data_IF_951941563380
#
_entry.id   IF_951941563380
#
_cell.length_a   1.000
_cell.length_b   1.000
_cell.length_c   1.000
_cell.angle_alpha   90.00
_cell.angle_beta   90.00
_cell.angle_gamma   90.00
#
_symmetry.space_group_name_H-M   'P 1'
#
loop_
_entity.id
_entity.type
_entity.pdbx_description
1 polymer ?
#
# COMPACT_ATOMS: atom_id res chain seq x y z
N UNK A 1 5.97 5.29 4.13
CA UNK A 1 5.77 4.18 3.79
C UNK A 1 4.53 3.74 4.47
N UNK A 2 3.74 2.90 3.39
CA UNK A 2 2.42 2.29 4.03
C UNK A 2 2.81 1.32 4.87
N UNK A 3 2.58 0.95 5.60
CA UNK A 3 2.20 -0.30 7.04
C UNK A 3 1.87 -1.30 6.21
N UNK A 4 0.36 -1.03 5.26
CA UNK A 4 -0.39 -2.43 4.58
C UNK A 4 0.23 -2.43 2.93
N UNK A 5 0.43 -3.66 2.62
CA UNK A 5 0.54 -3.53 0.91
C UNK A 5 -0.36 -4.19 0.86
N UNK A 6 -0.98 -4.53 -0.33
CA UNK A 6 -1.70 -5.65 -1.20
C UNK A 6 -0.27 -6.51 -1.82
N UNK A 7 -0.33 -7.96 -1.70
CA UNK A 7 0.16 -8.65 -2.84
C UNK A 7 -0.65 -9.03 -4.25
N UNK A 8 -1.42 -10.04 -3.37
CA UNK A 8 -2.22 -10.35 -4.20
C UNK A 8 -3.96 -10.44 -4.05
N UNK A 9 -4.83 -10.25 -5.55
CA UNK A 9 -6.09 -10.57 -5.17
C UNK A 9 -6.78 -11.47 -6.58
N UNK A 10 -7.20 -12.44 -5.74
CA UNK A 10 -7.50 -14.08 -6.71
C UNK A 10 -8.81 -14.09 -6.84
N UNK A 11 -9.72 -14.12 -7.58
CA UNK A 11 -10.83 -14.50 -7.71
C UNK A 11 -11.02 -15.71 -7.83
N UNK A 12 -11.77 -16.44 -7.24
CA UNK A 12 -11.65 -18.10 -6.83
C UNK A 12 -12.90 -18.35 -7.76
N UNK A 13 -13.75 -17.73 -7.81
CA UNK A 13 -15.11 -17.80 -8.90
C UNK A 13 -14.89 -17.12 -10.33
N UNK A 14 -14.17 -17.18 -11.12
CA UNK A 14 -14.23 -16.70 -12.34
C UNK A 14 -13.49 -17.41 -13.64
N UNK A 15 -14.58 -17.27 -14.66
CA UNK A 15 -15.93 -16.72 -14.82
C UNK A 15 -17.23 -16.81 -14.07
N UNK A 16 -17.95 -16.47 -14.15
CA UNK A 16 -19.65 -16.61 -13.49
C UNK A 16 -20.61 -16.37 -13.69
N UNK A 17 -21.86 -16.91 -13.37
CA UNK A 17 -23.10 -15.92 -13.79
C UNK A 17 -22.89 -14.33 -13.58
N UNK A 18 -23.67 -13.30 -14.01
CA UNK A 18 -23.97 -12.22 -13.38
C UNK A 18 -24.90 -11.61 -12.32
N UNK A 19 -24.92 -12.79 -11.93
CA UNK A 19 -26.03 -12.58 -10.16
C UNK A 19 -25.73 -13.49 -9.13
N UNK A 20 -23.93 -14.25 -9.54
CA UNK A 20 -23.64 -15.05 -8.93
C UNK A 20 -22.86 -13.96 -7.85
N UNK A 21 -22.73 -14.13 -6.05
CA UNK A 21 -21.45 -13.55 -5.78
C UNK A 21 -20.14 -13.59 -5.84
N UNK A 22 -19.71 -12.52 -5.94
CA UNK A 22 -17.99 -12.89 -6.08
C UNK A 22 -17.46 -13.46 -4.66
N UNK A 23 -16.69 -14.07 -5.16
CA UNK A 23 -15.57 -14.51 -4.14
C UNK A 23 -14.38 -15.00 -4.38
N UNK A 24 -13.42 -13.70 -3.89
CA UNK A 24 -11.78 -13.55 -4.31
C UNK A 24 -11.11 -13.28 -2.51
N UNK A 25 -9.66 -14.03 -2.92
CA UNK A 25 -9.10 -13.90 -1.81
C UNK A 25 -8.15 -12.89 -2.17
N UNK A 26 -7.99 -11.74 -0.82
CA UNK A 26 -7.12 -10.83 -0.47
C UNK A 26 -5.79 -11.39 -0.04
N UNK A 27 -4.88 -10.93 -0.69
CA UNK A 27 -3.28 -11.46 -0.13
C UNK A 27 -2.80 -9.65 0.72
N UNK A 28 -2.27 -9.90 1.54
CA UNK A 28 -1.65 -8.24 1.58
C UNK A 28 -0.67 -8.23 3.09
N UNK A 29 0.11 -8.14 2.68
CA UNK A 29 1.57 -7.85 3.95
C UNK A 29 1.22 -6.81 5.08
N UNK A 30 1.08 -6.76 5.92
CA UNK A 30 1.19 -5.67 7.25
C UNK A 30 2.80 -5.72 7.96
N UNK A 31 3.15 -4.75 7.83
CA UNK A 31 4.73 -4.47 8.33
C UNK A 31 5.43 -4.18 9.91
N UNK A 32 3.48 -4.01 10.39
CA UNK A 32 3.92 -3.29 11.87
C UNK A 32 2.58 -3.69 12.34
N UNK A 33 2.39 -3.89 13.80
CA UNK A 33 0.98 -3.95 14.42
C UNK A 33 0.13 -2.87 14.63
N UNK A 34 -1.18 -2.95 14.02
CA UNK A 34 -2.47 -2.13 13.68
C UNK A 34 -3.21 -1.73 14.92
N UNK A 35 -3.61 -0.90 15.96
CA UNK A 35 -4.40 -0.46 16.49
C UNK A 35 -6.03 -0.74 16.28
N UNK A 36 -6.42 -0.35 14.94
CA UNK A 36 -7.77 -0.46 14.20
C UNK A 36 -7.58 -1.47 13.17
N UNK A 37 -8.88 -2.08 13.16
CA UNK A 37 -9.54 -2.78 11.74
C UNK A 37 -8.61 -2.33 10.74
N UNK A 38 -8.51 -2.97 9.37
CA UNK A 38 -8.73 -2.68 7.75
C UNK A 38 -10.23 -2.42 8.01
N UNK A 39 -10.72 -1.54 6.92
CA UNK A 39 -11.83 -1.55 6.07
C UNK A 39 -11.81 -2.02 4.55
N UNK A 40 -12.49 -3.29 4.38
CA UNK A 40 -12.48 -3.62 2.74
C UNK A 40 -13.75 -3.51 2.05
N UNK A 41 -14.02 -2.41 1.19
CA UNK A 41 -15.34 -2.48 0.67
C UNK A 41 -14.97 -2.37 -1.01
N UNK A 42 -16.22 -3.16 -1.60
CA UNK A 42 -16.29 -4.07 -3.13
C UNK A 42 -17.42 -3.15 -3.50
N UNK A 43 -17.16 -2.34 -4.73
CA UNK A 43 -17.68 -1.40 -5.56
C UNK A 43 -17.72 -1.83 -6.75
N UNK A 44 -19.05 -2.00 -7.02
CA UNK A 44 -19.34 -1.88 -8.37
C UNK A 44 -19.64 -0.58 -9.55
N UNK A 45 -19.17 -0.61 -10.20
CA UNK A 45 -19.09 0.72 -11.02
C UNK A 45 -20.39 0.67 -12.37
N UNK A 46 -21.76 1.06 -12.20
CA UNK A 46 -22.58 0.32 -13.18
C UNK A 46 -22.68 1.30 -14.39
N UNK A 47 -22.16 2.47 -14.59
CA UNK A 47 -21.94 3.61 -15.65
C UNK A 47 -20.41 4.19 -15.46
N UNK A 48 -20.05 4.48 -16.38
CA UNK A 48 -18.48 5.20 -16.79
C UNK A 48 -18.76 6.48 -16.64
N UNK A 49 -18.23 7.43 -15.30
CA UNK A 49 -18.60 8.72 -15.20
C UNK A 49 -19.39 9.41 -14.69
N UNK A 50 -21.00 8.41 -13.96
CA UNK A 50 -22.18 8.49 -13.38
C UNK A 50 -21.57 7.64 -11.57
N UNK A 51 -20.27 8.42 -10.99
CA UNK A 51 -20.04 7.73 -9.40
C UNK A 51 -21.36 7.91 -8.58
N UNK A 52 -22.45 8.62 -8.98
CA UNK A 52 -23.94 8.12 -8.03
C UNK A 52 -24.24 6.79 -8.14
N UNK A 53 -24.33 6.20 -9.32
CA UNK A 53 -25.05 5.07 -9.60
C UNK A 53 -23.95 3.94 -9.03
N UNK A 54 -22.97 4.15 -8.64
CA UNK A 54 -22.20 2.97 -7.84
C UNK A 54 -22.45 2.48 -6.69
N UNK A 55 -22.46 1.25 -6.93
CA UNK A 55 -22.91 0.21 -5.96
C UNK A 55 -21.87 -0.49 -5.04
N UNK A 56 -22.23 -0.06 -3.61
CA UNK A 56 -21.20 -0.82 -2.99
C UNK A 56 -21.83 -1.99 -2.54
N UNK A 57 -20.75 -3.41 -2.66
CA UNK A 57 -21.52 -4.48 -2.92
C UNK A 57 -21.66 -5.26 -1.72
N UNK A 58 -20.49 -5.13 -0.62
CA UNK A 58 -20.52 -5.76 0.34
C UNK A 58 -19.02 -4.90 0.97
N UNK A 59 -19.01 -5.06 2.27
CA UNK A 59 -17.70 -4.27 2.99
C UNK A 59 -17.27 -5.18 4.52
N UNK A 60 -16.33 -5.42 4.74
CA UNK A 60 -15.64 -5.71 6.04
C UNK A 60 -14.81 -5.23 6.75
N UNK A 61 -14.35 -5.77 7.94
CA UNK A 61 -13.63 -5.06 8.91
C UNK A 61 -12.88 -6.54 8.54
N UNK A 62 -11.33 -6.27 8.61
CA UNK A 62 -10.17 -7.15 8.93
C UNK A 62 -9.56 -6.67 10.11
N UNK A 63 -9.31 -7.18 11.25
CA UNK A 63 -8.44 -7.50 12.47
C UNK A 63 -8.61 -8.46 13.48
N UNK A 64 -8.26 -8.06 14.44
CA UNK A 64 -6.29 -7.80 14.53
C UNK A 64 -5.63 -8.67 13.46
N UNK A 65 -4.67 -7.65 13.11
CA UNK A 65 -4.25 -7.76 11.62
C UNK A 65 -2.41 -8.22 12.39
N UNK A 66 -1.97 -9.12 12.38
CA UNK A 66 -0.90 -9.13 12.78
C UNK A 66 0.53 -9.14 11.40
N UNK A 67 1.38 -8.94 11.94
CA UNK A 67 2.04 -8.85 11.42
C UNK A 67 3.36 -9.76 10.32
N UNK A 68 3.05 -9.90 8.87
CA UNK A 68 3.49 -10.83 8.14
C UNK A 68 2.62 -10.79 6.98
N UNK A 69 2.92 -11.64 5.93
CA UNK A 69 1.94 -12.09 5.16
C UNK A 69 0.61 -12.90 5.30
N UNK A 70 -0.10 -12.13 5.24
CA UNK A 70 -2.13 -12.35 5.49
C UNK A 70 -2.65 -12.36 4.25
N UNK A 71 -3.77 -13.49 4.38
CA UNK A 71 -5.20 -13.89 3.30
C UNK A 71 -5.91 -13.67 3.90
N UNK A 72 -7.29 -13.10 3.83
CA UNK A 72 -8.76 -13.98 3.39
C UNK A 72 -9.37 -13.83 2.44
N UNK A 73 -10.43 -14.30 2.68
CA UNK A 73 -11.98 -14.88 1.80
C UNK A 73 -12.61 -13.75 1.81
N UNK A 74 -12.56 -13.00 0.82
CA UNK A 74 -14.07 -12.17 0.47
C UNK A 74 -15.18 -12.57 -0.25
N UNK A 75 -16.31 -12.49 0.07
CA UNK A 75 -18.03 -12.79 -0.52
C UNK A 75 -18.04 -11.72 -0.74
N UNK A 76 -18.89 -11.22 -1.55
CA UNK A 76 -19.43 -10.19 -2.11
C UNK A 76 -20.99 -10.15 -2.96
N UNK A 77 -21.96 -9.48 -2.34
CA UNK A 77 -23.17 -9.56 -3.48
C UNK A 77 -23.09 -9.41 -4.05
N UNK A 78 -24.05 -9.66 -5.32
CA UNK A 78 -24.11 -9.22 -6.98
C UNK A 78 -24.28 -7.76 -6.94
N UNK A 79 -24.16 -7.23 -7.97
CA UNK A 79 -24.67 -5.88 -8.45
C UNK A 79 -26.46 -5.81 -8.46
N UNK A 80 -27.10 -4.84 -7.83
CA UNK A 80 -28.51 -4.81 -7.98
C UNK A 80 -28.61 -4.32 -9.62
N UNK A 81 -29.73 -5.41 -10.70
CA UNK A 81 -29.64 -4.96 -11.92
C UNK A 81 -30.45 -4.07 -12.54
N UNK A 82 -31.09 -3.15 -11.37
CA UNK A 82 -32.14 -2.38 -11.50
C UNK A 82 -31.45 -1.06 -11.34
N UNK A 83 -30.39 -0.55 -10.97
CA UNK A 83 -29.85 0.19 -10.85
C UNK A 83 -28.65 0.50 -11.65
N UNK A 84 -28.40 -0.86 -12.37
CA UNK A 84 -27.71 -0.30 -13.52
C UNK A 84 -28.31 0.27 -14.99
N UNK A 85 -27.67 1.09 -15.98
CA UNK A 85 -28.42 1.76 -16.90
C UNK A 85 -28.44 0.30 -18.01
N UNK A 86 -29.33 0.00 -18.69
CA UNK A 86 -29.72 -0.85 -19.86
C UNK A 86 -28.10 -1.17 -20.59
N UNK A 87 -28.01 0.47 -21.20
CA UNK A 87 -26.74 0.36 -21.94
C UNK A 87 -25.42 -0.07 -21.56
N UNK A 88 -24.79 -0.11 -20.35
CA UNK A 88 -24.20 -0.68 -19.49
C UNK A 88 -23.91 -1.51 -18.94
N UNK A 89 -25.19 -2.19 -18.72
CA UNK A 89 -25.07 -4.07 -18.53
C UNK A 89 -24.42 -4.83 -19.55
N UNK A 90 -24.33 -4.65 -20.83
CA UNK A 90 -23.46 -5.43 -21.47
C UNK A 90 -22.08 -4.30 -21.83
N UNK A 91 -20.76 -5.52 -22.01
CA UNK A 91 -19.65 -4.64 -22.11
C UNK A 91 -18.84 -4.78 -20.85
N UNK A 92 -18.07 -3.69 -20.51
CA UNK A 92 -17.20 -3.33 -20.04
C UNK A 92 -17.25 -2.81 -18.31
N UNK A 93 -17.69 -3.22 -17.77
CA UNK A 93 -17.70 -2.62 -16.42
C UNK A 93 -16.50 -2.68 -15.09
N UNK A 94 -16.57 -1.59 -14.55
CA UNK A 94 -15.01 -1.63 -13.21
C UNK A 94 -15.41 -1.97 -12.29
N UNK A 95 -14.90 -3.07 -11.97
CA UNK A 95 -14.94 -3.57 -9.94
C UNK A 95 -13.52 -3.01 -9.25
N UNK A 96 -14.10 -1.90 -8.16
CA UNK A 96 -13.20 -1.60 -7.29
C UNK A 96 -13.44 -2.42 -5.51
N UNK A 97 -11.91 -2.98 -5.85
CA UNK A 97 -11.58 -3.47 -4.58
C UNK A 97 -10.86 -2.08 -3.55
N UNK A 98 -11.91 -1.39 -2.22
CA UNK A 98 -11.16 -0.26 -1.43
C UNK A 98 -10.60 -0.97 -0.23
N UNK A 99 -9.37 -0.68 0.23
CA UNK A 99 -9.04 -1.05 1.25
C UNK A 99 -8.63 0.97 2.24
N UNK A 100 -9.43 0.90 3.47
CA UNK A 100 -9.30 1.92 4.12
C UNK A 100 -8.49 1.43 5.59
N UNK A 101 -7.90 2.75 6.12
CA UNK A 101 -7.91 2.42 7.51
C UNK A 101 -8.19 3.84 8.19
N UNK A 102 -8.87 3.73 9.17
CA UNK A 102 -9.87 4.65 9.90
C UNK A 102 -9.91 5.97 9.16
N UNK A 103 -11.04 5.24 8.10
CA UNK A 103 -11.42 6.12 7.00
C UNK A 103 -10.48 7.04 5.98
N UNK A 104 -9.38 6.40 6.03
CA UNK A 104 -8.42 6.73 5.31
C UNK A 104 -7.90 5.84 4.03
N UNK A 105 -8.28 6.27 2.64
CA UNK A 105 -8.44 4.37 1.81
C UNK A 105 -6.66 4.72 1.50
N UNK A 106 -6.10 3.76 1.67
CA UNK A 106 -4.68 3.32 1.08
C UNK A 106 -3.89 2.89 0.51
N UNK A 107 -5.17 2.12 -0.34
CA UNK A 107 -5.04 0.96 -1.28
C UNK A 107 -6.97 1.25 -2.59
N UNK A 108 -6.14 1.20 -3.60
CA UNK A 108 -7.43 1.33 -4.43
C UNK A 108 -7.72 0.02 -5.78
N UNK A 109 -8.19 -1.14 -5.67
CA UNK A 109 -7.75 -2.10 -6.94
C UNK A 109 -8.78 -1.74 -7.93
N UNK A 110 -8.66 -1.69 -9.11
CA UNK A 110 -9.87 -1.85 -10.10
C UNK A 110 -9.31 -2.98 -11.14
N UNK A 111 -9.99 -3.30 -11.58
CA UNK A 111 -10.37 -4.66 -12.40
C UNK A 111 -11.63 -4.38 -13.36
N UNK A 112 -11.42 -4.51 -14.64
CA UNK A 112 -12.60 -4.58 -15.56
C UNK A 112 -12.95 -5.66 -15.71
N UNK A 113 -14.58 -5.89 -15.71
CA UNK A 113 -15.58 -7.11 -15.66
C UNK A 113 -15.90 -6.85 -16.90
N UNK A 114 -16.02 -7.49 -17.65
CA UNK A 114 -16.76 -7.90 -19.15
C UNK A 114 -17.97 -8.72 -18.99
N UNK A 115 -19.47 -8.37 -19.30
CA UNK A 115 -20.52 -8.95 -18.89
C UNK A 115 -20.92 -9.16 -20.56
N UNK A 116 -20.97 -10.83 -20.79
CA UNK A 116 -21.66 -11.13 -21.98
C UNK A 116 -22.83 -11.98 -22.06
N UNK A 117 -23.66 -12.34 -23.08
CA UNK A 117 -24.60 -13.33 -23.17
C UNK A 117 -23.53 -14.30 -23.30
N UNK A 118 -24.13 -15.61 -22.57
CA UNK A 118 -23.71 -17.06 -22.48
C UNK A 118 -23.80 -17.61 -23.71
N UNK A 119 -25.00 -17.24 -24.70
CA UNK A 119 -25.72 -18.03 -25.74
C UNK A 119 -25.06 -17.17 -26.69
N UNK A 120 -24.44 -17.64 -28.46
CA UNK A 120 -23.75 -16.94 -28.98
C UNK A 120 -24.61 -16.28 -29.72
N UNK A 121 -26.27 -17.04 -29.79
CA UNK A 121 -27.04 -16.21 -30.50
C UNK A 121 -28.04 -15.23 -30.21
N UNK A 122 -28.17 -14.75 -28.85
CA UNK A 122 -28.25 -13.87 -28.03
C UNK A 122 -27.30 -12.87 -27.75
N UNK A 123 -26.08 -12.95 -28.22
CA UNK A 123 -24.82 -12.04 -29.01
C UNK A 123 -25.02 -11.63 -30.09
N UNK A 124 -25.25 -12.36 -30.62
CA UNK A 124 -25.50 -11.64 -32.79
C UNK A 124 -26.97 -11.19 -32.66
N UNK A 125 -27.85 -11.55 -31.88
CA UNK A 125 -29.12 -10.85 -31.67
C UNK A 125 -29.30 -10.33 -30.55
N UNK A 126 -29.12 -9.31 -29.67
CA UNK A 126 -29.59 -9.19 -28.58
C UNK A 126 -30.97 -8.95 -28.27
N UNK A 127 -31.76 -9.46 -27.09
CA UNK A 127 -32.92 -9.58 -26.95
C UNK A 127 -33.58 -7.69 -26.61
N UNK A 128 -34.66 -7.26 -26.58
CA UNK A 128 -35.26 -6.29 -26.43
C UNK A 128 -34.83 -5.75 -25.05
N UNK A 129 -34.72 -6.98 -23.85
CA UNK A 129 -34.72 -6.68 -23.19
C UNK A 129 -33.62 -7.37 -22.18
N UNK A 130 -32.82 -7.48 -21.29
CA UNK A 130 -31.50 -8.18 -21.16
C UNK A 130 -32.36 -8.83 -20.22
N UNK A 131 -31.93 -10.41 -20.10
CA UNK A 131 -31.98 -11.41 -19.63
C UNK A 131 -30.69 -11.72 -18.62
N UNK A 132 -31.11 -10.66 -17.35
CA UNK A 132 -29.57 -10.91 -16.81
C UNK A 132 -29.25 -12.59 -16.47
N UNK A 133 -30.03 -13.28 -16.11
CA UNK A 133 -30.07 -15.05 -16.12
C UNK A 133 -29.15 -15.71 -16.81
N UNK A 134 -29.13 -14.85 -18.36
CA UNK A 134 -28.48 -15.67 -19.24
C UNK A 134 -26.90 -14.57 -19.94
N UNK A 135 -26.77 -14.04 -18.49
CA UNK A 135 -25.39 -12.79 -18.63
C UNK A 135 -24.02 -14.18 -17.72
N UNK A 136 -23.09 -13.99 -18.20
CA UNK A 136 -21.68 -14.15 -18.29
C UNK A 136 -21.04 -13.10 -17.67
N UNK A 137 -20.32 -13.20 -16.54
CA UNK A 137 -19.14 -11.75 -16.30
C UNK A 137 -17.74 -12.66 -16.09
N UNK A 138 -17.18 -11.82 -16.93
CA UNK A 138 -16.03 -12.42 -16.81
C UNK A 138 -14.70 -11.17 -16.55
N UNK A 139 -13.75 -11.63 -15.51
CA UNK A 139 -12.89 -10.68 -14.31
C UNK A 139 -11.62 -10.56 -14.87
N UNK A 140 -10.86 -9.66 -15.61
CA UNK A 140 -9.72 -9.64 -16.52
C UNK A 140 -8.76 -9.68 -14.50
N UNK A 141 -7.69 -10.69 -15.32
CA UNK A 141 -6.90 -10.77 -14.58
C UNK A 141 -5.75 -9.64 -13.97
N UNK A 142 -5.73 -8.58 -14.98
CA UNK A 142 -4.90 -7.41 -14.56
C UNK A 142 -6.18 -6.46 -14.12
N UNK A 143 -5.12 -6.26 -12.73
CA UNK A 143 -5.80 -5.01 -12.02
C UNK A 143 -5.17 -3.90 -12.12
N UNK A 144 -5.54 -2.94 -11.95
CA UNK A 144 -5.19 -1.62 -11.94
C UNK A 144 -5.06 -1.19 -10.40
N UNK A 145 -3.68 -1.19 -9.73
CA UNK A 145 -3.83 -0.60 -8.26
C UNK A 145 -2.95 0.66 -8.39
N UNK A 146 -3.83 1.36 -7.67
CA UNK A 146 -3.45 2.72 -7.06
C UNK A 146 -3.74 2.79 -5.65
N UNK A 147 -2.44 3.57 -5.20
CA UNK A 147 -1.83 3.44 -3.83
C UNK A 147 -1.99 4.92 -3.34
N UNK A 148 -2.49 5.31 -2.49
CA UNK A 148 -2.50 6.58 -1.40
C UNK A 148 -1.40 6.38 -0.21
N UNK A 149 -0.97 7.37 0.38
CA UNK A 149 -0.30 7.59 1.18
C UNK A 149 -0.98 8.29 2.39
N UNK A 150 -1.83 7.36 3.75
CA UNK A 150 -2.70 8.00 4.85
C UNK A 150 -1.57 8.26 6.16
N UNK A 151 -2.43 8.69 7.02
CA UNK A 151 -1.55 8.30 8.41
C UNK A 151 -2.03 7.41 9.13
N UNK A 152 -0.64 6.52 9.57
CA UNK A 152 -0.58 5.49 10.31
C UNK A 152 -0.16 5.99 11.85
N UNK A 153 -0.71 4.82 12.27
CA UNK A 153 -0.56 4.69 14.42
C UNK A 153 0.31 3.91 14.75
N UNK A 154 1.53 3.41 13.88
CA UNK A 154 2.61 3.33 13.90
C UNK A 154 3.72 4.29 13.15
N UNK A 155 4.41 4.47 14.75
CA UNK A 155 5.84 5.03 14.36
C UNK A 155 6.49 4.16 12.82
N UNK A 156 6.60 5.00 12.20
CA UNK A 156 7.42 3.80 10.87
C UNK A 156 8.63 3.09 11.92
N UNK A 157 9.21 2.24 11.38
CA UNK A 157 10.77 2.06 12.43
C UNK A 157 11.77 3.05 11.72
N UNK A 158 12.38 3.59 12.30
CA UNK A 158 13.26 4.42 12.38
C UNK A 158 14.52 3.70 11.57
N UNK A 159 14.84 3.89 10.35
CA UNK A 159 16.07 3.26 9.52
C UNK A 159 16.89 3.44 10.25
N UNK A 160 17.80 2.81 11.06
CA UNK A 160 18.95 2.97 12.27
C UNK A 160 19.66 4.30 11.65
N UNK A 161 19.81 5.21 12.24
CA UNK A 161 21.23 6.06 11.78
C UNK A 161 22.10 5.29 12.47
N UNK A 162 22.64 4.26 11.63
CA UNK A 162 24.27 4.04 11.05
C UNK A 162 25.00 4.97 10.61
N UNK A 163 25.17 6.28 11.08
CA UNK A 163 26.31 7.24 10.92
C UNK A 163 27.22 6.30 12.10
N UNK A 164 28.26 5.87 11.31
CA UNK A 164 29.52 5.87 11.08
C UNK A 164 30.42 6.51 12.84
N UNK A 165 30.86 4.77 13.40
CA UNK A 165 31.80 4.43 14.19
C UNK A 165 33.01 5.58 13.71
N UNK A 166 33.27 6.53 14.12
CA UNK A 166 34.95 6.81 13.85
C UNK A 166 34.85 8.40 14.59
N UNK A 167 35.75 8.31 15.74
CA UNK A 167 37.15 8.98 16.29
C UNK A 167 35.96 10.04 17.05
N UNK A 168 36.33 10.04 18.68
CA UNK A 168 37.07 10.73 19.38
C UNK A 168 37.74 11.72 18.54
N UNK A 169 37.60 13.01 18.66
CA UNK A 169 38.78 14.60 18.66
C UNK A 169 38.60 15.35 19.18
N UNK A 170 39.12 15.88 19.97
CA UNK A 170 38.72 16.86 21.47
C UNK A 170 38.78 17.60 20.95
N UNK A 171 38.29 19.04 21.72
CA UNK A 171 38.30 20.04 20.87
C UNK A 171 39.89 21.07 21.32
N UNK A 172 39.89 21.89 20.34
CA UNK A 172 40.70 22.48 19.95
C UNK A 172 40.58 24.07 20.81
N UNK A 173 41.18 24.64 21.35
CA UNK A 173 40.82 25.80 22.02
C UNK A 173 41.82 26.90 20.62
N UNK A 174 41.09 28.11 20.40
CA UNK A 174 41.34 29.15 19.57
C UNK A 174 42.21 29.80 20.15
N UNK A 175 43.49 29.70 19.66
CA UNK A 175 44.93 30.72 20.02
C UNK A 175 44.25 32.30 19.53
N UNK A 176 44.34 33.00 20.34
CA UNK A 176 44.85 34.84 20.16
C UNK A 176 44.08 35.43 21.51
N UNK A 177 45.45 35.22 22.89
CA UNK A 177 45.93 36.51 23.30
C UNK A 177 47.14 36.68 23.53
N UNK A 178 48.18 37.36 24.08
CA UNK A 178 49.39 37.59 24.07
C UNK A 178 49.67 38.07 25.27
N UNK A 179 50.45 38.26 26.00
CA UNK A 179 51.63 38.90 26.90
C UNK A 179 51.31 39.13 28.18
N UNK A 180 52.08 38.66 29.07
CA UNK A 180 52.76 39.62 30.01
C UNK A 180 53.48 38.60 30.99
N UNK A 181 54.52 38.98 31.07
CA UNK A 181 55.10 39.36 32.48
C UNK A 181 55.68 38.27 33.22
N UNK A 182 56.73 37.86 33.29
CA UNK A 182 58.04 37.37 34.39
C UNK A 182 58.00 36.36 35.40
N UNK A 183 59.30 36.14 35.59
CA UNK A 183 59.68 35.38 36.87
C UNK A 183 60.51 33.75 36.73
N UNK A 184 61.29 33.20 36.66
CA UNK A 184 62.56 33.02 37.22
C UNK A 184 62.39 31.56 38.38
N UNK A 185 63.12 30.90 38.47
CA UNK A 185 63.80 30.08 38.99
C UNK A 185 64.63 28.69 38.23
N UNK A 186 66.08 29.15 38.39
CA UNK A 186 66.97 28.30 38.01
C UNK A 186 66.67 26.58 38.55
N UNK A 187 67.52 25.61 37.72
CA UNK A 187 68.54 24.38 38.41
C UNK A 187 69.35 23.93 37.16
N UNK A 188 71.18 24.13 37.58
CA UNK A 188 71.53 23.55 36.80
C UNK A 188 73.11 22.79 37.32
N UNK A 189 73.65 21.76 36.33
CA UNK A 189 74.66 21.14 36.66
C UNK A 189 75.02 20.24 35.75
N UNK A 190 75.74 20.07 34.37
CA UNK A 190 77.01 20.15 34.95
C UNK A 190 77.71 18.33 33.95
N UNK A 191 78.34 17.98 33.32
CA UNK A 191 79.83 17.96 32.87
C UNK A 191 79.65 17.46 31.18
N UNK A 192 81.12 17.53 30.83
CA UNK A 192 82.16 18.41 29.96
C UNK A 192 82.88 16.74 29.23
N UNK A 193 82.93 17.48 28.03
CA UNK A 193 84.23 17.31 27.16
C UNK A 193 84.26 15.63 26.46
N UNK A 194 84.78 15.80 24.84
CA UNK A 194 85.61 16.43 23.80
C UNK A 194 86.04 15.31 23.12
N UNK A 195 86.24 15.77 21.83
CA UNK A 195 86.66 16.11 20.81
C UNK A 195 87.96 14.25 20.73
N UNK A 196 87.77 13.31 19.65
CA UNK A 196 88.17 14.70 18.05
C UNK A 196 88.23 13.32 16.92
N UNK A 197 88.57 13.27 15.69
CA UNK A 197 88.28 12.68 14.62
C UNK A 197 89.50 11.73 14.46
N UNK A 198 90.26 11.07 13.46
CA UNK A 198 90.29 11.31 11.97
C UNK A 198 89.89 11.01 11.14
#
# INVERSE_FOLDING_TARGET
MSIVTIRNVEFLNNPADFLSPYHFKVTFECIAPLKDDLEWRLIYVSSPGREDLDQELDDCLVGPVPVGVNAFEFEGSPPDPAKIPVEDVLGVAALILTGSYREQEFVRVGYYQNTEYKDELDRENPPQQVAFDRLVRDISAKPRVTRFQIKWDVAAPQAGQTAAGAATSAAVPSADDLDDGSGDTTMADATTVGAAVP
#
